data_IF_351086557315
#
_entry.id   IF_351086557315
#
_cell.length_a   1.000
_cell.length_b   1.000
_cell.length_c   1.000
_cell.angle_alpha   90.00
_cell.angle_beta   90.00
_cell.angle_gamma   90.00
#
_symmetry.space_group_name_H-M   'P 1'
#
loop_
_entity.id
_entity.type
_entity.pdbx_description
1 polymer ?
#
# COMPACT_ATOMS: atom_id res chain seq x y z
N UNK A 1 2.78 2.63 5.87
CA UNK A 1 2.82 3.57 6.98
C UNK A 1 1.54 4.61 6.31
N UNK A 2 0.35 4.86 6.69
CA UNK A 2 -0.47 5.70 5.95
C UNK A 2 -0.14 6.88 5.91
N UNK A 3 -0.25 7.10 4.14
CA UNK A 3 0.73 8.52 3.54
C UNK A 3 -0.14 9.77 4.39
N UNK A 4 0.62 10.29 5.18
CA UNK A 4 -0.26 11.19 5.92
C UNK A 4 0.09 13.02 5.55
N UNK A 5 1.30 13.11 4.35
CA UNK A 5 1.00 13.95 3.36
C UNK A 5 0.31 14.40 2.69
N UNK A 6 -0.51 13.51 2.26
CA UNK A 6 -1.66 14.31 1.49
C UNK A 6 -1.11 14.16 -0.04
N UNK A 7 0.13 13.98 -0.32
CA UNK A 7 0.54 14.93 -1.38
C UNK A 7 -0.04 13.65 -2.63
N UNK A 8 -0.45 14.49 -3.71
CA UNK A 8 -1.24 13.94 -4.88
C UNK A 8 -0.02 14.59 -6.34
N UNK A 9 0.85 13.52 -6.80
CA UNK A 9 1.24 14.05 -8.14
C UNK A 9 0.20 14.52 -9.23
N UNK A 10 0.40 15.75 -9.74
CA UNK A 10 -0.05 15.37 -11.04
C UNK A 10 0.58 14.89 -12.00
N UNK A 11 -1.02 14.74 -12.78
CA UNK A 11 -0.80 13.47 -14.21
C UNK A 11 -0.17 14.02 -15.64
N UNK A 12 -0.22 15.48 -15.62
CA UNK A 12 -0.11 16.12 -16.62
C UNK A 12 1.44 16.94 -16.64
N UNK A 13 1.99 17.26 -15.25
CA UNK A 13 3.27 18.08 -15.25
C UNK A 13 3.88 17.90 -14.47
N UNK A 14 3.41 16.75 -13.74
CA UNK A 14 4.10 15.91 -12.22
C UNK A 14 4.93 16.75 -11.64
N UNK A 15 3.68 17.92 -11.01
CA UNK A 15 3.80 18.69 -10.09
C UNK A 15 3.17 18.12 -8.73
N UNK A 16 3.67 18.58 -7.63
CA UNK A 16 3.02 17.90 -5.97
C UNK A 16 1.97 18.96 -5.59
N UNK A 17 0.62 18.44 -5.40
CA UNK A 17 -0.34 18.97 -4.63
C UNK A 17 -1.00 18.65 -3.34
N UNK A 18 -1.86 19.26 -2.95
CA UNK A 18 -2.31 19.00 -1.93
C UNK A 18 -3.28 19.50 -0.83
N UNK A 19 -4.84 19.03 -0.82
CA UNK A 19 -5.93 20.26 -0.13
C UNK A 19 -4.77 20.37 1.34
N UNK A 20 -5.45 22.14 1.85
CA UNK A 20 -5.43 22.58 2.58
C UNK A 20 -6.35 22.38 3.66
N UNK A 21 -6.13 22.37 5.02
CA UNK A 21 -6.74 21.83 5.62
C UNK A 21 -7.87 20.65 6.24
N UNK A 22 -9.48 20.70 6.19
CA UNK A 22 -10.15 19.44 6.56
C UNK A 22 -11.23 19.56 4.97
N UNK A 23 -10.60 19.37 3.49
CA UNK A 23 -11.53 18.84 2.49
C UNK A 23 -13.26 18.45 2.78
N UNK A 24 -14.18 18.62 2.12
CA UNK A 24 -15.37 17.87 1.77
C UNK A 24 -15.07 17.17 0.83
N UNK A 25 -15.51 15.99 0.67
CA UNK A 25 -15.85 14.80 0.33
C UNK A 25 -15.64 15.22 -1.45
N UNK A 26 -16.46 16.40 -2.02
CA UNK A 26 -16.22 16.53 -3.44
C UNK A 26 -15.34 18.05 -3.58
N UNK A 27 -14.75 18.16 -2.69
CA UNK A 27 -13.63 19.26 -2.91
C UNK A 27 -12.53 18.71 -3.93
N UNK A 28 -12.28 19.12 -5.51
CA UNK A 28 -11.93 18.87 -6.05
C UNK A 28 -10.29 19.49 -6.03
N UNK A 29 -9.34 18.91 -6.39
CA UNK A 29 -7.81 18.90 -6.13
C UNK A 29 -7.35 19.32 -8.04
N UNK A 30 -7.09 20.63 -8.04
CA UNK A 30 -6.79 21.39 -9.26
C UNK A 30 -4.67 21.71 -8.86
N UNK A 31 -3.98 21.06 -10.36
CA UNK A 31 -3.15 20.94 -9.87
C UNK A 31 -2.21 22.63 -9.90
N UNK A 32 -1.51 22.79 -9.30
CA UNK A 32 -0.98 24.29 -9.02
C UNK A 32 0.02 24.96 -9.84
N UNK A 33 0.19 24.25 -11.11
CA UNK A 33 1.35 24.19 -11.76
C UNK A 33 0.51 24.09 -13.87
N UNK A 34 -0.27 23.63 -13.46
CA UNK A 34 -0.88 23.46 -14.47
C UNK A 34 -2.47 24.02 -14.29
N UNK A 35 -3.33 23.98 -13.57
CA UNK A 35 -4.65 24.23 -13.33
C UNK A 35 -5.68 22.92 -13.70
N UNK A 36 -4.93 22.07 -14.11
CA UNK A 36 -5.63 20.54 -14.89
C UNK A 36 -6.40 20.23 -13.38
N UNK A 37 -7.69 19.97 -13.55
CA UNK A 37 -8.26 18.47 -12.53
C UNK A 37 -7.48 17.69 -12.32
N UNK A 38 -6.98 17.22 -11.01
CA UNK A 38 -6.15 16.11 -11.00
C UNK A 38 -7.20 14.94 -10.17
N UNK A 39 -8.09 15.33 -9.40
CA UNK A 39 -9.11 14.20 -8.62
C UNK A 39 -9.78 14.80 -7.50
N UNK A 40 -10.87 14.57 -6.75
CA UNK A 40 -11.81 14.46 -5.50
C UNK A 40 -11.08 14.41 -4.76
N UNK A 41 -11.73 14.45 -3.34
CA UNK A 41 -10.98 14.60 -2.32
C UNK A 41 -11.66 12.57 -1.86
N UNK A 42 -12.82 12.47 -2.27
CA UNK A 42 -13.54 11.16 -1.61
C UNK A 42 -12.69 10.24 -2.63
N UNK A 43 -12.03 10.45 -3.88
CA UNK A 43 -11.82 9.56 -4.68
C UNK A 43 -10.48 9.41 -4.16
N UNK A 44 -9.48 10.34 -3.60
CA UNK A 44 -8.46 9.94 -3.23
C UNK A 44 -8.16 9.23 -2.10
N UNK A 45 -9.60 9.45 -0.89
CA UNK A 45 -9.67 8.66 0.01
C UNK A 45 -9.49 6.96 -0.39
N UNK A 46 -10.49 6.80 -1.35
CA UNK A 46 -10.88 5.40 -1.93
C UNK A 46 -9.83 4.77 -2.20
N UNK A 47 -8.92 5.29 -2.92
CA UNK A 47 -7.37 4.75 -3.56
C UNK A 47 -6.15 4.77 -2.68
N UNK A 48 -7.01 5.45 -1.73
CA UNK A 48 -5.62 5.37 -0.22
C UNK A 48 -5.56 4.55 0.36
N UNK A 49 -7.26 3.70 0.55
CA UNK A 49 -7.59 2.64 1.53
C UNK A 49 -7.46 1.31 0.79
N UNK A 50 -7.86 1.44 -0.65
CA UNK A 50 -7.79 0.47 -1.47
C UNK A 50 -5.98 -0.19 -1.55
N UNK A 51 -5.20 0.99 -1.43
CA UNK A 51 -3.95 0.99 -1.80
C UNK A 51 -2.81 0.10 -0.10
N UNK A 52 -3.11 0.47 0.92
CA UNK A 52 -3.35 0.28 1.67
C UNK A 52 -3.83 -1.30 2.37
N UNK A 53 -4.95 -1.17 1.95
CA UNK A 53 -5.58 -2.52 1.99
C UNK A 53 -4.83 -3.88 1.13
N UNK A 54 -4.38 -3.59 -0.23
CA UNK A 54 -2.94 -4.33 -0.74
C UNK A 54 -1.98 -4.50 -0.48
N UNK A 55 -1.43 -4.00 0.28
CA UNK A 55 -0.22 -3.77 1.09
C UNK A 55 0.01 -4.68 2.13
N UNK A 56 -1.20 -4.27 3.14
CA UNK A 56 -1.85 -5.30 4.21
C UNK A 56 -1.76 -6.77 3.87
N UNK A 57 -2.55 -6.87 2.75
CA UNK A 57 -2.68 -8.65 2.19
C UNK A 57 -1.21 -9.04 1.89
N UNK A 58 -0.52 -8.02 1.24
CA UNK A 58 1.04 -8.54 0.88
C UNK A 58 1.54 -8.68 1.81
N UNK A 59 1.75 -7.75 2.90
CA UNK A 59 2.50 -8.41 3.60
C UNK A 59 2.25 -9.40 4.77
N UNK A 60 1.16 -9.50 5.30
CA UNK A 60 0.64 -10.64 5.47
C UNK A 60 0.74 -12.28 4.76
N UNK A 61 0.97 -12.04 3.70
CA UNK A 61 1.28 -13.57 2.64
C UNK A 61 2.33 -13.25 2.52
N UNK A 62 3.44 -12.88 2.38
CA UNK A 62 4.59 -12.59 2.87
C UNK A 62 5.32 -13.52 4.01
N UNK A 63 4.63 -12.81 5.14
CA UNK A 63 5.08 -13.46 6.51
C UNK A 63 4.91 -14.24 6.62
N UNK A 64 3.83 -15.32 5.91
CA UNK A 64 3.39 -16.64 6.13
C UNK A 64 4.32 -17.09 5.18
N UNK A 65 4.27 -17.17 4.09
CA UNK A 65 5.50 -17.60 3.43
C UNK A 65 6.74 -17.93 3.96
N UNK A 66 7.26 -16.94 4.82
CA UNK A 66 8.15 -17.03 5.45
C UNK A 66 8.23 -17.78 6.46
N UNK A 67 7.30 -17.82 7.29
CA UNK A 67 6.90 -19.03 8.49
C UNK A 67 7.26 -19.97 7.57
N UNK A 68 6.44 -20.47 6.27
CA UNK A 68 6.24 -21.98 5.94
C UNK A 68 7.57 -22.39 5.67
N UNK A 69 8.29 -21.52 5.35
CA UNK A 69 9.60 -22.33 4.30
C UNK A 69 10.59 -22.43 5.53
N UNK A 70 10.58 -21.43 6.81
CA UNK A 70 11.32 -21.43 8.30
C UNK A 70 11.17 -22.91 8.52
N UNK A 71 9.72 -23.40 8.93
CA UNK A 71 9.20 -24.33 9.09
C UNK A 71 9.75 -25.80 8.57
N UNK A 72 9.53 -25.35 6.94
CA UNK A 72 10.00 -26.74 6.36
C UNK A 72 11.33 -26.92 6.23
N UNK A 73 12.35 -25.94 5.75
CA UNK A 73 13.87 -25.84 6.47
C UNK A 73 13.91 -26.77 7.79
N UNK A 74 13.33 -26.46 8.71
CA UNK A 74 13.13 -27.21 10.29
C UNK A 74 13.03 -28.54 9.84
N UNK A 75 11.81 -28.42 9.38
CA UNK A 75 11.55 -30.16 9.07
C UNK A 75 12.44 -31.14 7.76
N UNK A 76 13.20 -30.35 7.22
CA UNK A 76 14.31 -31.51 6.27
C UNK A 76 15.57 -31.20 7.48
N UNK A 77 15.27 -30.63 7.97
CA UNK A 77 17.14 -30.07 8.43
C UNK A 77 17.06 -31.06 9.90
N UNK A 78 16.07 -31.55 10.27
CA UNK A 78 15.50 -32.77 10.90
C UNK A 78 16.68 -33.91 10.11
N UNK A 79 17.60 -34.48 11.06
CA UNK A 79 18.06 -35.72 10.43
C UNK A 79 17.14 -36.53 10.53
N UNK A 80 16.78 -37.23 9.21
CA UNK A 80 15.76 -38.42 9.23
C UNK A 80 16.00 -39.76 10.30
N UNK A 81 14.83 -40.09 11.44
CA UNK A 81 14.99 -41.03 11.94
C UNK A 81 14.40 -41.81 11.08
N UNK A 82 15.56 -42.30 10.40
CA UNK A 82 15.02 -43.23 9.45
C UNK A 82 15.25 -44.78 9.82
N UNK A 83 14.33 -45.09 10.49
CA UNK A 83 13.26 -47.12 10.38
C UNK A 83 14.93 -47.49 11.37
N UNK A 84 14.58 -47.58 12.52
CA UNK A 84 14.58 -48.54 13.78
C UNK A 84 13.51 -49.60 13.35
N UNK A 85 13.44 -50.03 12.79
CA UNK A 85 13.04 -51.67 12.80
C UNK A 85 13.13 -52.80 13.38
#
# INVERSE_FOLDING_TARGET
MLNRSREVTCPTCSGTNFWKGNPEPTSALHCRYCDNFVITYDEYIRNAIQHEAEQLLAQFTEARTADDLAYLKRVLAAPEQRLSA
#
